data_IF_345670703172
#
_entry.id   IF_345670703172
#
_cell.length_a   1.000
_cell.length_b   1.000
_cell.length_c   1.000
_cell.angle_alpha   90.00
_cell.angle_beta   90.00
_cell.angle_gamma   90.00
#
_symmetry.space_group_name_H-M   'P 1'
#
loop_
_entity.id
_entity.type
_entity.pdbx_description
1 polymer ?
#
# COMPACT_ATOMS: atom_id res chain seq x y z
N UNK A 1 23.43 -21.29 -1.56
CA UNK A 1 23.02 -21.28 -2.73
C UNK A 1 22.59 -22.29 -3.58
N UNK A 2 21.43 -22.97 -4.28
CA UNK A 2 21.66 -23.96 -4.98
C UNK A 2 22.11 -24.32 -6.12
N UNK A 3 22.44 -25.44 -6.66
CA UNK A 3 22.77 -26.08 -8.08
C UNK A 3 22.39 -25.24 -9.03
N UNK A 4 20.86 -25.53 -8.76
CA UNK A 4 19.79 -24.97 -9.76
C UNK A 4 19.94 -23.28 -9.64
N UNK A 5 19.60 -23.04 -8.52
CA UNK A 5 19.89 -21.50 -8.44
C UNK A 5 21.11 -20.68 -8.85
N UNK A 6 21.96 -21.34 -9.26
CA UNK A 6 23.02 -20.63 -10.28
C UNK A 6 23.24 -21.24 -11.53
N UNK A 7 22.70 -22.11 -11.62
CA UNK A 7 21.95 -22.43 -13.67
C UNK A 7 21.11 -21.42 -13.76
N UNK A 8 20.03 -20.72 -12.79
CA UNK A 8 18.92 -19.62 -13.23
C UNK A 8 19.72 -18.61 -13.25
N UNK A 9 20.37 -18.23 -12.59
CA UNK A 9 21.20 -16.73 -12.38
C UNK A 9 21.54 -16.78 -13.41
N UNK A 10 22.66 -17.43 -14.16
CA UNK A 10 23.33 -17.62 -15.32
C UNK A 10 22.43 -17.82 -16.66
N UNK A 11 21.17 -18.30 -16.45
CA UNK A 11 20.57 -17.48 -17.44
C UNK A 11 18.98 -16.62 -17.58
N UNK A 12 19.72 -16.01 -15.97
CA UNK A 12 18.96 -14.22 -15.91
C UNK A 12 17.36 -14.33 -15.45
N UNK A 13 16.96 -15.54 -14.88
CA UNK A 13 15.53 -15.40 -14.99
C UNK A 13 15.04 -14.77 -13.59
N UNK A 14 16.57 -13.88 -12.67
CA UNK A 14 16.41 -12.61 -11.66
C UNK A 14 16.03 -13.24 -10.79
N UNK A 15 14.80 -12.59 -9.55
CA UNK A 15 14.62 -12.91 -8.17
C UNK A 15 14.01 -13.97 -8.19
N UNK A 16 13.03 -14.45 -8.88
CA UNK A 16 12.94 -15.98 -8.58
C UNK A 16 13.68 -16.96 -8.96
N UNK A 17 15.18 -17.29 -9.03
CA UNK A 17 15.69 -18.42 -8.82
C UNK A 17 16.31 -18.18 -7.34
N UNK A 18 16.12 -17.35 -6.59
CA UNK A 18 16.12 -17.60 -4.98
C UNK A 18 14.81 -18.82 -4.51
N UNK A 19 13.93 -18.73 -5.20
CA UNK A 19 12.52 -19.64 -4.68
C UNK A 19 12.87 -20.92 -4.92
N UNK A 20 12.47 -21.51 -3.95
CA UNK A 20 12.32 -22.77 -3.98
C UNK A 20 11.22 -24.01 -5.05
N UNK A 21 10.31 -22.97 -5.17
CA UNK A 21 9.41 -23.19 -5.80
C UNK A 21 9.40 -22.97 -7.58
N UNK A 22 10.07 -22.11 -7.87
CA UNK A 22 10.59 -21.64 -9.07
C UNK A 22 11.66 -22.68 -9.38
N UNK A 23 12.74 -22.96 -8.46
CA UNK A 23 13.65 -23.86 -8.73
C UNK A 23 13.30 -25.13 -8.97
N UNK A 24 12.36 -25.75 -8.34
CA UNK A 24 11.48 -27.11 -8.42
C UNK A 24 11.00 -26.97 -9.93
N UNK A 25 10.15 -25.57 -10.55
CA UNK A 25 9.24 -25.59 -11.69
C UNK A 25 10.62 -25.47 -12.89
N UNK A 26 11.64 -24.84 -12.52
CA UNK A 26 12.75 -25.17 -13.84
C UNK A 26 13.03 -26.47 -13.83
N UNK A 27 13.92 -26.75 -12.58
CA UNK A 27 14.21 -28.84 -13.03
C UNK A 27 13.03 -29.27 -13.15
N UNK A 28 11.57 -29.16 -13.38
CA UNK A 28 10.34 -30.36 -14.55
C UNK A 28 10.98 -29.72 -15.36
N UNK A 29 10.57 -28.66 -16.10
CA UNK A 29 11.22 -28.30 -17.35
C UNK A 29 11.98 -29.04 -18.02
N UNK A 30 13.21 -28.67 -17.46
CA UNK A 30 14.70 -29.37 -17.94
C UNK A 30 14.25 -30.92 -18.02
N UNK A 31 13.79 -31.76 -16.75
CA UNK A 31 13.91 -32.53 -17.09
C UNK A 31 12.79 -33.85 -17.77
N UNK A 32 11.60 -32.99 -17.87
CA UNK A 32 10.94 -33.27 -18.94
C UNK A 32 10.92 -32.64 -20.18
N UNK A 33 11.75 -32.13 -20.79
CA UNK A 33 11.47 -31.70 -22.15
C UNK A 33 11.34 -32.25 -23.16
N UNK A 34 10.44 -31.95 -24.11
CA UNK A 34 10.09 -33.26 -25.33
C UNK A 34 9.44 -34.45 -24.72
N UNK A 35 9.14 -34.57 -23.55
CA UNK A 35 8.13 -36.06 -22.92
C UNK A 35 6.86 -35.31 -23.34
N UNK A 36 5.71 -36.05 -23.03
CA UNK A 36 4.36 -36.54 -22.71
C UNK A 36 4.15 -36.66 -21.33
N UNK A 37 4.05 -35.11 -20.37
CA UNK A 37 3.57 -35.64 -19.09
C UNK A 37 2.65 -34.56 -18.55
N UNK A 38 2.26 -34.71 -17.24
CA UNK A 38 1.23 -33.60 -16.77
C UNK A 38 1.98 -33.60 -15.58
N UNK A 39 1.61 -31.94 -15.18
CA UNK A 39 2.29 -31.85 -13.54
C UNK A 39 1.28 -31.28 -13.13
N UNK A 40 0.95 -32.35 -11.72
CA UNK A 40 0.20 -31.86 -10.61
C UNK A 40 0.50 -31.51 -9.48
N UNK A 41 0.39 -29.80 -9.30
CA UNK A 41 1.17 -29.60 -7.73
C UNK A 41 0.27 -28.85 -6.59
N UNK A 42 0.09 -29.07 -5.74
CA UNK A 42 -0.15 -28.35 -4.28
C UNK A 42 1.21 -27.38 -3.88
N UNK A 43 0.29 -25.74 -4.76
CA UNK A 43 1.74 -24.62 -4.12
C UNK A 43 0.83 -23.19 -4.33
N UNK A 44 1.52 -22.57 -3.56
CA UNK A 44 0.92 -21.21 -3.45
C UNK A 44 1.44 -20.26 -5.01
N UNK A 45 0.35 -19.65 -5.15
CA UNK A 45 -0.46 -19.53 -6.97
C UNK A 45 0.62 -18.50 -7.09
N UNK A 46 2.05 -17.57 -6.30
CA UNK A 46 3.03 -16.57 -6.66
C UNK A 46 3.57 -16.78 -8.10
N UNK A 47 3.62 -17.64 -8.80
CA UNK A 47 4.21 -18.50 -9.77
C UNK A 47 3.39 -17.87 -11.59
N UNK A 48 2.35 -17.29 -10.72
CA UNK A 48 1.03 -17.67 -12.29
C UNK A 48 0.83 -15.57 -12.27
N UNK A 49 0.69 -14.95 -10.92
CA UNK A 49 0.45 -14.01 -10.57
C UNK A 49 1.65 -12.95 -10.18
N UNK A 50 2.77 -13.36 -9.98
CA UNK A 50 3.82 -12.36 -9.31
C UNK A 50 5.18 -11.97 -10.13
N UNK A 51 4.99 -10.11 -10.06
CA UNK A 51 5.90 -9.43 -10.79
C UNK A 51 7.41 -10.26 -11.17
N UNK A 52 8.03 -10.64 -9.72
CA UNK A 52 8.95 -10.95 -9.89
C UNK A 52 9.69 -12.35 -10.77
N UNK A 53 8.29 -13.19 -10.85
CA UNK A 53 8.60 -14.19 -11.80
C UNK A 53 7.87 -14.18 -13.27
N UNK A 54 7.96 -13.00 -13.86
CA UNK A 54 7.71 -12.48 -15.18
C UNK A 54 8.83 -13.53 -15.56
N UNK A 55 9.91 -13.23 -15.73
CA UNK A 55 11.09 -13.86 -16.62
C UNK A 55 11.02 -15.41 -16.63
N UNK A 56 10.51 -15.80 -15.45
CA UNK A 56 10.71 -17.67 -15.26
C UNK A 56 9.20 -17.95 -15.98
N UNK A 57 8.02 -17.34 -15.89
CA UNK A 57 6.79 -17.67 -16.90
C UNK A 57 7.45 -17.19 -18.74
N UNK A 58 7.70 -15.91 -18.93
CA UNK A 58 7.94 -16.29 -20.07
C UNK A 58 8.75 -16.79 -20.89
N UNK A 59 9.85 -17.36 -20.03
CA UNK A 59 11.19 -18.70 -20.78
C UNK A 59 11.20 -19.87 -20.22
N UNK A 60 10.54 -20.26 -19.07
CA UNK A 60 10.30 -21.52 -18.81
C UNK A 60 8.95 -22.03 -18.31
N UNK A 61 7.78 -20.94 -17.64
CA UNK A 61 6.88 -22.03 -17.12
C UNK A 61 5.77 -21.90 -18.37
N UNK A 62 5.93 -22.35 -19.55
CA UNK A 62 4.67 -22.04 -20.50
C UNK A 62 3.73 -23.59 -20.87
N UNK A 63 3.38 -23.82 -19.71
CA UNK A 63 2.60 -25.20 -19.77
C UNK A 63 1.07 -24.27 -19.81
N UNK A 64 0.05 -25.57 -20.53
CA UNK A 64 -1.19 -25.69 -20.77
C UNK A 64 -2.00 -26.03 -19.16
N UNK A 65 -2.89 -24.70 -18.91
CA UNK A 65 -3.82 -25.18 -17.62
C UNK A 65 -4.93 -26.23 -17.94
N UNK A 66 -4.80 -27.68 -17.35
CA UNK A 66 -5.88 -28.19 -17.53
C UNK A 66 -6.89 -28.01 -16.65
N UNK A 67 -6.67 -28.25 -15.45
CA UNK A 67 -8.36 -27.90 -14.55
C UNK A 67 -6.85 -27.61 -12.88
N UNK A 68 -8.16 -27.28 -11.92
CA UNK A 68 -7.57 -27.32 -10.41
C UNK A 68 -8.68 -26.50 -9.80
N UNK A 69 -8.67 -26.56 -8.34
CA UNK A 69 -9.07 -25.73 -7.21
C UNK A 69 -8.10 -24.93 -6.49
N UNK A 70 -8.56 -24.21 -6.04
CA UNK A 70 -8.19 -23.14 -4.75
C UNK A 70 -8.80 -23.71 -3.19
N UNK A 71 -7.68 -23.60 -2.01
CA UNK A 71 -8.51 -23.54 -1.00
C UNK A 71 -7.60 -22.99 -0.25
N UNK A 72 -8.28 -22.47 1.36
CA UNK A 72 -7.35 -21.74 2.72
C UNK A 72 -6.40 -22.33 2.45
N UNK A 73 -4.60 -21.88 3.14
CA UNK A 73 -3.94 -22.52 3.33
C UNK A 73 -3.96 -23.38 5.10
N UNK A 74 -4.97 -22.52 5.83
CA UNK A 74 -5.30 -23.15 6.65
C UNK A 74 -6.00 -24.93 7.26
N UNK A 75 -5.90 -24.98 5.80
CA UNK A 75 -6.46 -26.58 5.99
C UNK A 75 -4.99 -27.72 6.02
N UNK A 76 -4.01 -26.53 5.87
CA UNK A 76 -2.78 -27.67 6.45
C UNK A 76 -2.54 -27.68 7.42
N UNK A 77 -2.21 -28.38 8.30
CA UNK A 77 -2.11 -28.64 9.62
C UNK A 77 -0.31 -27.90 9.99
N UNK A 78 -0.89 -26.89 11.48
CA UNK A 78 0.20 -26.22 11.42
C UNK A 78 0.36 -24.72 10.74
N UNK A 79 -0.20 -24.65 9.81
CA UNK A 79 -0.19 -23.09 9.03
C UNK A 79 -0.81 -22.27 9.58
N UNK A 80 -0.72 -21.15 10.59
CA UNK A 80 -1.34 -20.27 10.77
C UNK A 80 -1.33 -18.67 9.84
N UNK A 81 -0.81 -18.62 8.81
CA UNK A 81 -1.04 -17.63 7.92
C UNK A 81 -2.36 -18.21 6.75
N UNK A 82 -3.14 -17.26 6.70
CA UNK A 82 -3.85 -17.34 5.44
C UNK A 82 -3.86 -16.94 3.78
N UNK A 83 -3.42 -17.64 2.75
CA UNK A 83 -3.56 -17.50 1.60
C UNK A 83 -4.25 -18.56 0.79
N UNK A 84 -4.00 -18.27 -0.61
CA UNK A 84 -4.39 -19.54 -1.47
C UNK A 84 -3.85 -20.58 -1.70
N UNK A 85 -3.92 -21.78 -1.75
CA UNK A 85 -3.21 -23.13 -1.89
C UNK A 85 -4.45 -23.45 -3.36
N UNK A 86 -3.27 -23.59 -4.40
CA UNK A 86 -4.12 -24.53 -5.71
C UNK A 86 -3.45 -25.98 -5.63
N UNK A 87 -4.51 -26.84 -5.84
CA UNK A 87 -3.72 -27.83 -6.90
C UNK A 87 -4.50 -27.93 -8.30
N UNK A 88 -3.25 -27.43 -9.15
CA UNK A 88 -3.36 -27.31 -10.56
C UNK A 88 -2.70 -28.62 -11.17
N UNK A 89 -3.58 -28.68 -12.62
CA UNK A 89 -2.49 -29.77 -13.33
C UNK A 89 -2.40 -29.02 -14.58
N UNK A 90 -1.50 -28.92 -15.12
CA UNK A 90 -0.63 -28.85 -15.89
C UNK A 90 0.06 -29.45 -16.85
N UNK A 91 -0.56 -29.43 -18.58
CA UNK A 91 0.13 -30.33 -19.14
C UNK A 91 1.45 -29.73 -20.11
N UNK A 92 2.53 -30.16 -19.83
CA UNK A 92 4.14 -30.10 -20.18
C UNK A 92 4.21 -30.24 -21.64
N UNK A 93 3.09 -30.87 -22.42
CA UNK A 93 3.01 -31.13 -23.73
C UNK A 93 2.94 -29.94 -24.46
N UNK A 94 2.11 -28.91 -24.48
CA UNK A 94 1.72 -27.98 -24.79
C UNK A 94 2.61 -26.64 -24.35
N UNK A 95 2.70 -25.98 -25.58
CA UNK A 95 3.50 -24.76 -24.93
C UNK A 95 3.01 -23.50 -24.97
N UNK A 96 2.13 -23.11 -24.17
CA UNK A 96 0.93 -22.04 -24.19
C UNK A 96 1.29 -20.30 -23.06
N UNK A 97 1.52 -19.40 -23.48
CA UNK A 97 1.78 -18.50 -22.01
C UNK A 97 0.72 -18.52 -21.25
N UNK A 98 1.17 -17.87 -20.07
CA UNK A 98 -0.28 -17.86 -19.42
C UNK A 98 -0.69 -16.61 -19.67
N UNK A 99 -0.64 -15.77 -20.28
CA UNK A 99 -1.21 -14.50 -20.45
C UNK A 99 -2.28 -14.41 -21.31
N UNK A 100 -2.21 -15.70 -22.18
CA UNK A 100 -2.87 -16.47 -23.65
C UNK A 100 -4.37 -17.38 -22.71
N UNK A 101 -4.21 -17.51 -21.67
CA UNK A 101 -4.90 -18.53 -20.85
C UNK A 101 -5.50 -17.73 -19.46
N UNK A 102 -6.95 -18.50 -19.63
CA UNK A 102 -7.57 -18.16 -18.46
C UNK A 102 -7.62 -19.24 -17.51
N UNK A 103 -7.03 -18.84 -16.32
CA UNK A 103 -7.32 -19.82 -14.94
C UNK A 103 -8.70 -19.71 -13.93
N UNK A 104 -9.80 -20.09 -14.61
CA UNK A 104 -10.46 -20.24 -13.66
C UNK A 104 -10.72 -21.36 -12.73
N UNK A 105 -10.57 -21.22 -11.48
CA UNK A 105 -10.64 -22.50 -10.21
C UNK A 105 -11.66 -22.20 -8.85
N UNK A 106 -12.37 -23.37 -8.64
CA UNK A 106 -13.30 -23.48 -8.18
C UNK A 106 -12.86 -23.35 -6.64
N UNK A 107 -13.41 -22.16 -5.92
CA UNK A 107 -13.18 -22.34 -4.24
C UNK A 107 -13.76 -23.15 -3.42
N UNK A 108 -12.74 -24.08 -2.92
CA UNK A 108 -13.11 -24.85 -1.92
C UNK A 108 -13.36 -24.80 -0.60
N UNK A 109 -14.03 -24.63 0.71
CA UNK A 109 -13.91 -24.18 2.01
C UNK A 109 -14.73 -25.14 2.79
N UNK A 110 -14.26 -25.47 3.37
CA UNK A 110 -14.48 -26.13 4.92
C UNK A 110 -15.42 -25.37 5.56
N UNK A 111 -17.01 -26.03 5.54
CA UNK A 111 -18.25 -25.21 6.27
C UNK A 111 -18.43 -26.05 7.48
N UNK A 112 -18.34 -25.24 8.53
CA UNK A 112 -18.35 -25.72 9.94
C UNK A 112 -17.78 -27.06 10.43
N UNK A 113 -16.64 -27.13 10.42
CA UNK A 113 -15.83 -27.94 10.41
C UNK A 113 -16.10 -29.39 9.27
N UNK A 114 -17.24 -29.69 9.14
CA UNK A 114 -17.51 -30.76 8.29
C UNK A 114 -18.16 -31.04 7.08
N UNK A 115 -18.32 -29.75 6.20
CA UNK A 115 -18.91 -30.14 4.69
C UNK A 115 -17.99 -28.86 3.94
N UNK A 116 -17.65 -29.98 2.95
CA UNK A 116 -17.10 -29.33 2.38
C UNK A 116 -18.19 -28.72 0.58
N UNK A 117 -18.12 -27.17 0.64
CA UNK A 117 -18.88 -26.27 -0.30
C UNK A 117 -17.90 -25.59 -1.02
N UNK A 118 -18.64 -24.82 -2.20
CA UNK A 118 -17.61 -24.39 -2.81
C UNK A 118 -18.83 -23.21 -3.64
N UNK A 119 -18.19 -21.74 -2.61
CA UNK A 119 -18.89 -20.95 -2.53
C UNK A 119 -18.76 -19.85 -4.02
N UNK A 120 -17.49 -20.00 -4.93
CA UNK A 120 -17.48 -19.12 -5.63
C UNK A 120 -16.42 -20.18 -6.40
N UNK A 121 -15.83 -19.29 -7.70
CA UNK A 121 -15.14 -19.42 -8.90
C UNK A 121 -13.97 -18.18 -8.69
N UNK A 122 -13.02 -18.36 -8.65
CA UNK A 122 -12.02 -17.76 -8.66
C UNK A 122 -10.73 -17.21 -10.67
N UNK A 123 -10.69 -16.54 -11.03
CA UNK A 123 -10.10 -15.58 -12.25
C UNK A 123 -8.83 -15.45 -11.80
N UNK A 124 -7.87 -16.20 -12.40
CA UNK A 124 -6.21 -15.70 -11.86
C UNK A 124 -6.01 -15.34 -13.31
N UNK A 125 -5.26 -13.29 -12.98
CA UNK A 125 -5.02 -13.10 -14.20
C UNK A 125 -3.24 -13.35 -14.41
N UNK A 126 -2.27 -13.53 -15.58
CA UNK A 126 -1.21 -13.38 -15.51
C UNK A 126 -0.52 -11.69 -15.55
N UNK A 127 0.08 -11.30 -14.17
CA UNK A 127 0.27 -10.01 -14.49
C UNK A 127 1.16 -9.06 -15.31
N UNK A 128 1.17 -8.51 -16.46
CA UNK A 128 1.29 -7.96 -16.85
C UNK A 128 2.71 -6.59 -15.96
N UNK A 129 4.12 -7.08 -15.41
CA UNK A 129 4.71 -5.92 -15.12
C UNK A 129 4.15 -4.40 -15.39
N UNK A 130 4.00 -4.38 -16.99
CA UNK A 130 4.03 -2.98 -16.97
C UNK A 130 2.38 -1.97 -16.52
N UNK A 131 1.52 -3.05 -16.59
CA UNK A 131 0.14 -2.46 -16.14
C UNK A 131 0.41 -2.10 -14.40
N UNK A 132 0.82 -2.81 -13.68
CA UNK A 132 1.03 -2.30 -12.21
C UNK A 132 1.20 -1.14 -11.77
N UNK A 133 0.36 -0.49 -10.46
CA UNK A 133 -0.20 0.64 -9.99
C UNK A 133 1.75 0.71 -9.63
N UNK A 134 2.26 0.28 -9.26
CA UNK A 134 3.46 0.93 -8.75
C UNK A 134 5.10 1.89 -9.71
N UNK A 135 4.21 1.39 -10.89
CA UNK A 135 4.75 2.12 -11.76
C UNK A 135 3.66 3.27 -12.45
N UNK A 136 2.65 3.50 -12.08
CA UNK A 136 2.34 4.51 -12.86
C UNK A 136 2.38 6.07 -11.55
N UNK A 137 2.45 5.93 -10.78
CA UNK A 137 3.26 6.75 -9.94
C UNK A 137 4.15 7.54 -10.53
N UNK A 138 4.54 8.41 -10.28
CA UNK A 138 6.46 9.09 -10.59
C UNK A 138 6.91 9.33 -9.18
N UNK A 139 8.43 8.74 -9.60
CA UNK A 139 9.22 8.23 -8.22
C UNK A 139 10.61 9.46 -8.76
N UNK A 140 9.89 10.78 -8.35
CA UNK A 140 10.89 11.58 -8.03
C UNK A 140 12.74 11.33 -7.39
N UNK A 141 13.67 11.93 -8.17
CA UNK A 141 14.62 11.54 -7.37
C UNK A 141 15.04 12.30 -5.97
N UNK A 142 15.88 10.55 -5.27
CA UNK A 142 16.34 11.37 -3.83
C UNK A 142 17.40 11.65 -3.62
N UNK A 143 17.80 12.79 -3.42
CA UNK A 143 19.08 13.71 -3.53
C UNK A 143 19.84 13.75 -2.15
N UNK A 144 18.54 14.53 -0.89
CA UNK A 144 18.92 15.43 0.04
C UNK A 144 18.78 14.30 1.67
N UNK A 145 19.63 14.52 2.63
CA UNK A 145 19.42 13.89 3.59
C UNK A 145 18.84 14.22 4.77
N UNK A 146 17.78 13.40 4.98
CA UNK A 146 16.48 13.62 5.98
C UNK A 146 16.71 12.56 6.97
N UNK A 147 16.31 12.67 8.19
CA UNK A 147 15.81 11.93 9.35
C UNK A 147 14.94 10.61 9.18
N UNK A 148 15.59 9.54 9.34
CA UNK A 148 14.83 8.25 9.01
C UNK A 148 13.75 7.89 9.75
N UNK A 149 12.51 7.63 9.95
CA UNK A 149 11.66 7.03 10.28
C UNK A 149 11.49 5.55 9.78
N UNK A 150 10.75 5.26 11.31
CA UNK A 150 10.43 3.56 11.48
C UNK A 150 8.43 3.68 11.59
N UNK A 151 8.24 4.49 11.76
CA UNK A 151 6.90 5.06 12.40
C UNK A 151 6.94 6.68 12.42
N UNK A 152 5.48 6.75 12.63
CA UNK A 152 4.74 8.61 12.71
C UNK A 152 5.81 9.42 13.69
N UNK A 153 6.53 9.07 15.02
CA UNK A 153 6.85 9.74 15.96
C UNK A 153 8.67 9.04 15.97
N UNK A 154 8.76 7.95 15.36
CA UNK A 154 10.23 7.46 16.30
C UNK A 154 11.23 7.08 14.71
N UNK A 155 12.76 8.07 15.24
CA UNK A 155 13.46 8.06 14.10
C UNK A 155 14.46 6.98 14.41
N UNK A 156 15.12 6.29 13.69
CA UNK A 156 15.52 5.15 12.94
C UNK A 156 16.85 4.67 14.10
N UNK A 157 17.37 4.73 15.02
CA UNK A 157 18.51 4.92 15.40
C UNK A 157 19.79 3.78 15.13
N UNK A 158 19.91 2.78 14.32
CA UNK A 158 20.69 1.53 14.21
C UNK A 158 20.59 1.76 12.59
N UNK A 159 20.53 0.48 12.07
CA UNK A 159 20.75 -0.04 10.43
C UNK A 159 19.76 1.12 9.70
N UNK A 160 20.33 1.97 8.69
CA UNK A 160 19.64 2.48 8.29
C UNK A 160 19.87 2.14 6.65
N UNK A 161 18.67 2.01 5.71
CA UNK A 161 18.50 1.76 4.56
C UNK A 161 18.15 2.48 3.35
N UNK A 162 17.84 3.65 4.25
CA UNK A 162 17.12 5.16 2.99
C UNK A 162 17.39 5.84 4.11
N UNK A 163 17.42 7.27 3.99
CA UNK A 163 17.60 8.50 4.41
C UNK A 163 17.91 9.33 3.88
N UNK A 164 17.61 9.54 2.45
CA UNK A 164 17.39 10.63 1.80
C UNK A 164 16.00 10.47 0.96
N UNK A 165 15.86 11.96 0.78
CA UNK A 165 14.19 12.33 0.39
C UNK A 165 15.03 13.45 -1.21
N UNK A 166 13.33 13.77 -1.94
CA UNK A 166 13.86 14.69 -2.93
C UNK A 166 13.81 16.16 -2.51
N UNK A 167 14.34 17.16 -3.34
CA UNK A 167 14.75 18.13 -3.22
C UNK A 167 13.12 19.08 -2.35
N UNK A 168 11.90 18.96 -3.27
CA UNK A 168 11.06 19.73 -2.68
C UNK A 168 9.71 18.49 -1.96
N UNK A 169 10.51 17.86 -1.00
CA UNK A 169 9.96 17.12 0.02
C UNK A 169 8.45 17.60 0.64
N UNK A 170 7.74 16.96 0.59
CA UNK A 170 6.36 16.96 1.01
C UNK A 170 6.12 16.20 2.29
N UNK A 171 5.97 14.53 1.98
CA UNK A 171 6.33 13.71 2.71
C UNK A 171 7.00 12.28 1.91
N UNK A 172 6.94 11.35 3.05
CA UNK A 172 7.52 9.63 2.23
C UNK A 172 6.35 8.85 2.22
N UNK A 173 6.17 8.26 1.09
CA UNK A 173 5.16 7.55 0.69
C UNK A 173 5.90 5.94 1.41
N UNK A 174 5.60 5.26 2.53
CA UNK A 174 6.23 4.13 2.00
C UNK A 174 5.11 2.95 1.49
N UNK A 175 5.51 2.56 0.10
CA UNK A 175 4.93 1.89 -0.89
C UNK A 175 5.55 0.52 -1.27
N UNK A 176 5.25 -0.25 -0.17
CA UNK A 176 6.31 -1.59 -0.53
C UNK A 176 5.52 -2.65 -1.25
N UNK A 177 6.19 -3.25 -2.07
CA UNK A 177 5.28 -4.54 -3.12
C UNK A 177 4.11 -3.82 -4.00
N UNK A 178 3.66 -4.47 -4.95
CA UNK A 178 2.11 -3.78 -5.49
C UNK A 178 0.65 -5.63 -5.46
N UNK A 179 0.71 -5.68 -4.05
CA UNK A 179 -0.09 -6.57 -4.04
C UNK A 179 -0.61 -6.52 -2.65
N UNK A 180 -1.78 -7.56 -2.25
CA UNK A 180 -2.21 -7.45 -0.80
C UNK A 180 -1.58 -7.77 0.19
N UNK A 181 -0.06 -9.09 0.19
CA UNK A 181 0.77 -9.37 1.29
C UNK A 181 0.66 -8.06 1.96
N UNK A 182 1.65 -7.21 0.86
CA UNK A 182 2.11 -5.99 1.24
C UNK A 182 1.19 -4.37 1.63
N UNK A 183 0.35 -4.92 1.49
CA UNK A 183 -1.10 -3.60 2.23
C UNK A 183 -0.76 -3.12 3.26
N UNK A 184 -0.05 -3.75 4.40
CA UNK A 184 0.19 -3.10 5.91
C UNK A 184 1.48 -2.16 5.51
N UNK A 185 2.26 -2.31 4.21
CA UNK A 185 3.39 -1.68 4.05
C UNK A 185 3.08 -0.44 3.36
N UNK A 186 1.43 0.37 3.78
CA UNK A 186 1.76 1.55 2.68
C UNK A 186 1.15 2.39 3.82
N UNK A 187 2.09 3.50 4.24
CA UNK A 187 1.76 4.09 4.76
C UNK A 187 2.72 5.62 4.46
N UNK A 188 2.13 6.68 5.06
CA UNK A 188 2.56 8.22 4.76
C UNK A 188 3.23 8.78 5.75
N UNK A 189 4.70 9.22 5.68
CA UNK A 189 5.00 9.72 6.65
C UNK A 189 6.12 11.10 6.63
N UNK A 190 6.49 11.77 7.90
CA UNK A 190 7.18 12.80 7.51
C UNK A 190 8.31 12.95 7.76
N UNK A 191 9.24 11.82 7.51
CA UNK A 191 10.56 11.94 7.10
C UNK A 191 10.91 10.49 6.21
N UNK A 192 12.13 10.10 5.88
CA UNK A 192 12.19 9.25 4.91
C UNK A 192 12.33 7.83 5.34
N UNK A 193 11.84 6.84 4.90
CA UNK A 193 11.40 5.28 5.78
C UNK A 193 12.26 4.93 6.01
N UNK A 194 13.03 4.08 6.60
CA UNK A 194 14.31 3.57 6.94
C UNK A 194 14.39 2.43 6.19
N UNK A 195 13.32 1.96 6.13
CA UNK A 195 13.49 0.58 5.45
C UNK A 195 14.28 0.75 3.92
N UNK A 196 13.62 1.88 3.16
CA UNK A 196 13.91 1.90 1.97
C UNK A 196 12.08 1.44 1.24
N UNK A 197 11.89 1.24 -0.54
CA UNK A 197 10.80 1.24 -0.64
C UNK A 197 10.16 2.19 -0.94
N UNK A 198 9.71 2.99 -0.06
CA UNK A 198 9.28 4.52 -0.53
C UNK A 198 9.50 5.63 -1.85
N UNK A 199 8.54 6.47 -1.61
CA UNK A 199 7.89 7.24 -2.77
C UNK A 199 8.37 8.52 -1.98
N UNK A 200 9.05 9.55 -2.30
CA UNK A 200 9.06 10.92 -1.87
C UNK A 200 7.75 11.48 -2.72
N UNK A 201 6.97 12.03 -1.58
CA UNK A 201 5.93 12.77 -2.06
C UNK A 201 6.27 14.14 -2.53
N UNK A 202 6.51 15.14 -3.43
CA UNK A 202 6.45 16.47 -3.85
C UNK A 202 5.19 17.24 -4.42
N UNK A 203 4.69 18.54 -4.27
CA UNK A 203 3.42 18.56 -4.99
C UNK A 203 3.46 18.09 -6.55
N UNK A 204 4.05 17.51 -7.54
CA UNK A 204 4.26 17.07 -8.72
C UNK A 204 3.34 15.77 -8.67
N UNK A 205 3.64 14.88 -8.02
CA UNK A 205 3.03 13.37 -7.72
C UNK A 205 2.03 13.56 -6.59
N UNK A 206 1.46 14.77 -5.63
CA UNK A 206 1.12 14.68 -4.72
C UNK A 206 -0.48 13.61 -4.77
N UNK A 207 -1.29 14.09 -5.22
CA UNK A 207 -2.33 13.71 -5.85
C UNK A 207 -2.11 11.78 -6.10
N UNK A 208 -1.29 11.43 -7.44
CA UNK A 208 -1.24 10.42 -7.40
C UNK A 208 -0.56 9.53 -6.28
N UNK A 209 -0.18 9.92 -5.28
CA UNK A 209 0.43 9.31 -3.84
C UNK A 209 -0.73 9.18 -2.82
N UNK A 210 -1.73 10.13 -3.06
CA UNK A 210 -3.21 10.17 -2.19
C UNK A 210 -3.81 9.33 -2.75
N UNK A 211 -4.20 8.86 -4.38
CA UNK A 211 -4.84 7.94 -5.10
C UNK A 211 -4.16 6.54 -4.61
N UNK A 212 -3.15 6.40 -4.79
CA UNK A 212 -2.33 4.62 -4.49
C UNK A 212 -2.46 4.61 -2.94
N UNK A 213 -2.37 5.79 -2.20
CA UNK A 213 -2.34 4.95 -0.89
C UNK A 213 -3.70 4.50 -0.37
N UNK A 214 -4.66 5.42 -1.13
CA UNK A 214 -6.17 4.83 -1.10
C UNK A 214 -6.54 3.69 -1.46
N UNK A 215 -5.68 3.78 -3.03
CA UNK A 215 -6.15 2.31 -3.76
C UNK A 215 -5.93 0.88 -3.11
N UNK A 216 -4.38 1.20 -2.43
CA UNK A 216 -3.59 0.23 -1.76
C UNK A 216 -4.45 -0.31 -0.48
N UNK A 217 -5.10 0.85 0.41
CA UNK A 217 -5.82 0.56 1.95
C UNK A 217 -7.31 0.10 2.16
N UNK A 218 -8.06 1.04 0.81
CA UNK A 218 -9.29 0.65 1.18
C UNK A 218 -9.78 -1.07 1.19
N UNK A 219 -9.67 -1.67 -0.11
CA UNK A 219 -10.25 -3.22 -0.73
C UNK A 219 -9.20 -3.94 0.75
N UNK A 220 -10.15 -4.72 1.58
CA UNK A 220 -9.67 -5.25 2.55
C UNK A 220 -9.17 -6.83 1.42
N UNK A 221 -7.69 -6.54 2.49
CA UNK A 221 -7.18 -8.42 2.30
C UNK A 221 -7.91 -9.07 3.19
N UNK A 222 -7.62 -10.22 1.98
CA UNK A 222 -8.64 -11.59 2.53
C UNK A 222 -7.30 -12.62 2.30
N UNK A 223 -7.27 -13.94 2.28
CA UNK A 223 -7.18 -14.83 1.98
C UNK A 223 -6.92 -15.30 0.32
N UNK A 224 -8.19 -14.85 -0.29
CA UNK A 224 -8.27 -15.10 -1.88
C UNK A 224 -7.55 -14.05 -2.56
N UNK A 225 -7.50 -12.86 -1.97
CA UNK A 225 -6.84 -12.16 -2.94
C UNK A 225 -5.25 -11.63 -2.68
N UNK A 226 -4.54 -12.73 -1.43
CA UNK A 226 -3.45 -12.51 -1.63
C UNK A 226 -2.53 -12.63 -3.11
N UNK A 227 -1.49 -11.88 -3.03
CA UNK A 227 -0.87 -11.58 -4.34
C UNK A 227 -1.73 -11.49 -5.45
N UNK A 228 -3.14 -10.56 -5.40
CA UNK A 228 -3.59 -9.99 -6.28
C UNK A 228 -2.89 -8.45 -6.78
N UNK A 229 -2.77 -8.21 -8.09
CA UNK A 229 -2.32 -7.06 -8.53
C UNK A 229 -2.68 -5.91 -8.04
N UNK A 230 -2.28 -4.84 -8.20
CA UNK A 230 -3.14 -3.53 -8.48
C UNK A 230 -2.63 -3.49 -9.46
N UNK A 231 -3.34 -2.49 -10.16
CA UNK A 231 -3.12 -1.74 -11.66
C UNK A 231 -3.06 -0.62 -11.78
N UNK A 232 -2.80 -0.01 -12.71
CA UNK A 232 -2.92 1.58 -13.80
C UNK A 232 -4.56 1.68 -13.59
N UNK A 233 -5.03 2.57 -13.63
CA UNK A 233 -6.61 2.56 -14.42
C UNK A 233 -6.27 2.53 -15.55
N UNK A 234 -7.96 1.79 -16.01
CA UNK A 234 -8.02 1.97 -17.64
C UNK A 234 -8.90 3.09 -17.85
N UNK A 235 -9.43 3.87 -16.94
CA UNK A 235 -10.11 5.12 -17.61
C UNK A 235 -9.71 6.42 -16.91
N UNK A 236 -10.32 7.67 -17.95
CA UNK A 236 -9.85 8.93 -16.89
C UNK A 236 -10.23 8.77 -15.71
N UNK A 237 -9.41 9.41 -14.65
CA UNK A 237 -10.25 9.90 -13.22
C UNK A 237 -10.69 10.95 -13.26
N UNK A 238 -11.81 11.23 -12.80
CA UNK A 238 -12.52 12.07 -12.71
C UNK A 238 -11.83 13.23 -11.33
N UNK A 239 -12.08 14.07 -11.39
CA UNK A 239 -11.84 15.05 -10.63
C UNK A 239 -11.76 14.82 -9.16
N UNK A 240 -13.17 14.49 -9.17
CA UNK A 240 -13.80 14.78 -7.99
C UNK A 240 -13.49 13.14 -7.12
N UNK A 241 -13.07 12.18 -8.19
CA UNK A 241 -12.62 10.84 -7.46
C UNK A 241 -10.99 11.33 -7.00
N UNK A 242 -10.06 12.03 -7.62
CA UNK A 242 -9.12 12.58 -7.20
C UNK A 242 -9.15 13.12 -5.63
N UNK A 243 -9.74 14.04 -5.77
CA UNK A 243 -9.86 14.84 -4.56
C UNK A 243 -10.51 14.37 -3.10
N UNK A 244 -11.42 13.61 -3.71
CA UNK A 244 -11.94 12.54 -2.30
C UNK A 244 -10.76 11.60 -2.22
N UNK A 245 -10.10 11.22 -2.55
CA UNK A 245 -9.09 10.22 -2.53
C UNK A 245 -7.92 10.80 -1.46
N UNK A 246 -7.77 12.10 -1.50
CA UNK A 246 -6.95 13.22 -1.11
C UNK A 246 -7.14 12.94 0.47
N UNK A 247 -8.43 13.28 0.58
CA UNK A 247 -9.31 13.74 1.67
C UNK A 247 -9.22 12.02 2.82
N UNK A 248 -9.91 11.06 1.69
CA UNK A 248 -9.58 9.84 2.27
C UNK A 248 -8.32 9.29 3.03
N UNK A 249 -7.27 9.53 2.35
CA UNK A 249 -5.78 9.61 2.99
C UNK A 249 -5.45 10.60 3.55
N UNK A 250 -5.53 11.74 3.93
CA UNK A 250 -5.43 12.80 4.94
C UNK A 250 -6.01 12.24 6.30
N UNK A 251 -7.27 11.28 6.05
CA UNK A 251 -7.74 11.59 7.31
C UNK A 251 -7.80 9.69 7.50
N UNK A 252 -6.83 8.90 6.94
CA UNK A 252 -6.84 7.35 6.78
C UNK A 252 -5.75 7.26 8.14
N UNK A 253 -5.95 5.92 9.40
CA UNK A 253 -5.17 5.03 9.78
C UNK A 253 -3.60 5.21 9.18
N UNK A 254 -3.52 4.78 8.04
CA UNK A 254 -2.09 4.62 7.73
C UNK A 254 -1.64 6.25 6.94
N UNK A 255 -2.10 7.23 7.23
CA UNK A 255 -1.58 8.53 7.56
C UNK A 255 -0.49 8.52 8.75
N UNK A 256 0.48 8.54 8.67
CA UNK A 256 1.08 8.50 10.11
C UNK A 256 2.40 9.79 10.43
N UNK A 257 1.83 10.50 9.25
CA UNK A 257 2.62 11.92 9.19
C UNK A 257 2.03 12.67 11.00
N UNK A 258 3.06 13.68 10.93
CA UNK A 258 3.80 13.66 12.32
C UNK A 258 4.66 14.91 12.42
N UNK A 259 4.73 16.44 13.33
CA UNK A 259 5.71 17.17 13.35
C UNK A 259 6.45 17.23 14.51
N UNK A 260 7.64 17.20 14.21
CA UNK A 260 8.97 17.07 14.88
C UNK A 260 9.95 18.06 15.06
N UNK A 261 10.01 18.60 16.07
CA UNK A 261 10.66 20.03 16.61
C UNK A 261 12.16 19.21 16.73
N UNK A 262 13.29 19.99 16.47
CA UNK A 262 15.02 19.91 17.23
C UNK A 262 15.19 18.04 16.95
N UNK A 263 15.38 17.93 15.36
CA UNK A 263 15.96 16.20 15.58
C UNK A 263 17.14 16.31 15.26
N UNK A 264 17.78 15.43 16.10
CA UNK A 264 19.41 15.33 15.40
C UNK A 264 19.60 14.32 14.49
N UNK A 265 20.37 14.21 13.35
CA UNK A 265 20.86 13.60 13.03
C UNK A 265 21.77 14.18 11.82
N UNK A 266 22.76 12.97 12.08
CA UNK A 266 24.13 13.13 10.65
C UNK A 266 24.98 14.75 11.69
N UNK A 267 24.61 14.84 12.26
CA UNK A 267 25.37 16.00 12.98
C UNK A 267 24.28 17.52 12.72
N UNK A 268 23.38 17.43 12.01
CA UNK A 268 22.47 18.89 11.62
C UNK A 268 20.99 18.59 12.70
N UNK A 269 20.48 19.94 12.90
CA UNK A 269 19.24 19.81 13.58
C UNK A 269 18.17 20.22 12.70
N UNK A 270 17.23 19.11 12.50
CA UNK A 270 16.36 18.67 11.41
C UNK A 270 14.68 19.80 12.00
N UNK A 271 13.93 20.36 11.37
CA UNK A 271 12.94 20.66 11.83
C UNK A 271 11.60 20.21 10.36
N UNK A 272 11.08 19.04 11.16
CA UNK A 272 10.20 18.22 10.42
C UNK A 272 9.08 18.72 10.48
N UNK A 273 8.68 19.49 9.62
CA UNK A 273 7.15 20.12 9.39
C UNK A 273 5.96 18.70 8.96
N UNK A 274 5.20 18.98 9.29
CA UNK A 274 4.03 18.44 9.10
C UNK A 274 3.34 18.97 7.88
N UNK A 275 3.80 18.38 6.10
CA UNK A 275 3.21 19.22 5.42
C UNK A 275 1.30 18.93 5.18
N UNK A 276 1.15 17.61 5.32
CA UNK A 276 -0.26 17.13 5.77
C UNK A 276 -1.49 17.55 6.93
N UNK A 277 -1.13 18.29 7.43
CA UNK A 277 -1.64 18.99 8.01
C UNK A 277 -3.17 20.08 7.25
N UNK A 278 -4.12 19.83 7.54
CA UNK A 278 -5.92 20.08 6.46
C UNK A 278 -5.83 21.63 6.37
N UNK A 279 -5.78 21.98 7.89
CA UNK A 279 -6.69 23.55 7.86
C UNK A 279 -5.49 24.57 8.06
N UNK A 280 -6.06 25.35 6.95
CA UNK A 280 -5.41 27.01 7.07
C UNK A 280 -5.19 27.68 8.03
N UNK A 281 -3.86 28.04 8.68
CA UNK A 281 -3.22 28.61 9.51
C UNK A 281 -4.31 29.82 10.62
N UNK A 282 -5.17 30.91 9.36
CA UNK A 282 -6.28 31.70 9.46
C UNK A 282 -7.15 31.36 10.59
N UNK A 283 -7.64 29.84 9.95
CA UNK A 283 -8.95 29.03 10.53
C UNK A 283 -8.59 28.66 12.40
N UNK A 284 -6.66 28.03 12.25
CA UNK A 284 -6.62 27.21 13.45
C UNK A 284 -6.14 28.98 14.32
N UNK A 285 -5.72 29.70 14.29
CA UNK A 285 -5.68 30.49 14.96
C UNK A 285 -6.49 31.72 15.71
N UNK A 286 -7.95 30.81 15.02
CA UNK A 286 -9.47 31.52 15.52
C UNK A 286 -9.79 30.07 16.94
N UNK A 287 -9.06 29.18 17.10
CA UNK A 287 -9.32 28.02 17.75
C UNK A 287 -8.95 28.28 19.21
N UNK A 288 -9.49 27.70 19.92
CA UNK A 288 -9.04 27.61 21.30
C UNK A 288 -7.59 26.79 21.28
N UNK A 289 -6.44 27.04 21.99
CA UNK A 289 -5.25 26.38 22.40
C UNK A 289 -4.86 26.90 23.90
N UNK A 290 -4.79 25.77 24.54
CA UNK A 290 -4.79 25.52 26.15
C UNK A 290 -3.39 25.98 26.21
N UNK A 291 -2.33 25.45 25.29
CA UNK A 291 -0.82 25.48 25.36
C UNK A 291 -0.45 27.10 24.95
N UNK A 292 0.12 27.72 25.89
CA UNK A 292 0.79 28.62 25.76
C UNK A 292 1.62 28.72 24.39
N UNK A 293 2.61 27.55 24.73
CA UNK A 293 3.97 27.47 24.17
C UNK A 293 3.49 26.84 22.14
N UNK A 294 2.46 26.42 22.15
CA UNK A 294 1.71 25.73 20.77
C UNK A 294 0.93 26.97 20.45
N UNK A 295 0.50 28.02 20.72
CA UNK A 295 -0.04 28.71 20.74
C UNK A 295 0.63 29.99 20.23
N UNK A 296 2.23 29.98 20.63
CA UNK A 296 2.95 30.83 20.22
C UNK A 296 3.40 30.68 19.44
N UNK A 297 4.10 29.59 18.63
CA UNK A 297 4.56 28.60 17.64
C UNK A 297 3.31 28.93 16.61
N UNK A 298 2.46 29.12 16.78
CA UNK A 298 1.14 29.12 15.73
C UNK A 298 0.99 30.78 15.39
N UNK A 299 1.36 31.36 15.81
CA UNK A 299 1.09 33.10 16.02
C UNK A 299 2.48 33.27 14.98
N UNK A 300 3.42 32.94 14.87
CA UNK A 300 4.95 33.20 15.23
C UNK A 300 4.97 32.00 13.43
N UNK A 301 4.04 31.21 12.87
CA UNK A 301 3.96 30.84 11.53
C UNK A 301 3.61 31.57 10.38
N UNK A 302 4.30 31.71 9.66
CA UNK A 302 3.97 32.22 8.50
C UNK A 302 3.46 32.06 6.86
N UNK A 303 3.13 30.72 7.31
CA UNK A 303 2.35 29.54 6.02
C UNK A 303 1.62 28.75 6.36
N UNK A 304 0.69 28.75 5.40
CA UNK A 304 0.06 27.38 5.45
C UNK A 304 0.54 26.37 4.88
N UNK A 305 0.76 25.11 6.09
CA UNK A 305 1.07 23.29 5.16
C UNK A 305 -0.03 22.91 3.83
N UNK A 306 1.35 22.40 2.91
CA UNK A 306 0.54 21.87 1.51
C UNK A 306 -0.58 21.43 1.48
N UNK A 307 -0.80 20.76 2.17
CA UNK A 307 -2.62 20.27 2.15
C UNK A 307 -3.87 21.06 2.33
N UNK A 308 -3.39 22.05 3.78
CA UNK A 308 -4.45 23.19 3.85
C UNK A 308 -4.64 23.96 2.21
N UNK A 309 -3.33 24.49 2.01
CA UNK A 309 -3.11 25.22 0.73
C UNK A 309 -4.04 24.58 -0.57
N UNK A 310 -3.80 22.93 -0.74
CA UNK A 310 -4.11 22.09 -1.63
C UNK A 310 -6.07 22.31 -1.86
N UNK A 311 -6.27 21.66 -0.21
CA UNK A 311 -7.77 21.80 -0.06
C UNK A 311 -8.35 22.82 -0.19
N UNK A 312 -8.01 23.79 0.01
CA UNK A 312 -8.37 25.31 -0.39
C UNK A 312 -8.81 26.07 -1.81
N UNK A 313 -7.81 25.33 -2.72
CA UNK A 313 -7.65 25.72 -3.96
C UNK A 313 -8.68 24.49 -5.22
N UNK A 314 -9.04 23.39 -4.39
CA UNK A 314 -9.92 22.21 -5.07
C UNK A 314 -10.96 22.16 -4.09
N UNK A 315 -11.17 22.55 -3.12
CA UNK A 315 -12.38 22.46 -2.31
C UNK A 315 -14.16 22.35 -3.18
N UNK A 316 -14.03 23.01 -4.59
CA UNK A 316 -15.22 23.29 -5.15
C UNK A 316 -15.37 21.82 -5.92
N UNK A 317 -14.31 21.03 -6.10
CA UNK A 317 -14.47 19.33 -6.79
C UNK A 317 -14.72 18.76 -5.27
N UNK A 318 -14.50 18.64 -4.16
CA UNK A 318 -14.86 18.06 -3.34
C UNK A 318 -16.23 17.28 -2.75
N UNK A 319 -16.60 15.71 -2.65
CA UNK A 319 -17.72 15.60 -2.56
C UNK A 319 -18.39 16.11 -1.20
N UNK A 320 -19.45 15.65 -1.00
CA UNK A 320 -20.62 16.01 0.20
C UNK A 320 -19.75 15.00 1.50
N UNK A 321 -19.43 14.08 0.57
CA UNK A 321 -18.69 12.67 2.04
C UNK A 321 -16.79 12.87 2.10
N UNK A 322 -16.30 14.02 1.67
CA UNK A 322 -15.27 14.08 1.83
C UNK A 322 -15.36 15.75 2.63
N UNK A 323 -16.66 16.54 2.32
CA UNK A 323 -16.68 17.83 2.89
C UNK A 323 -16.95 17.44 4.66
N UNK A 324 -18.18 15.96 4.53
CA UNK A 324 -18.36 15.89 6.04
C UNK A 324 -17.23 15.50 7.03
N UNK A 325 -16.23 14.63 6.02
CA UNK A 325 -15.16 13.70 6.94
C UNK A 325 -14.24 15.14 7.24
N UNK A 326 -13.95 16.29 6.55
CA UNK A 326 -13.11 17.19 6.48
C UNK A 326 -13.64 18.10 7.63
N UNK A 327 -14.60 18.24 7.81
CA UNK A 327 -15.80 18.79 8.93
C UNK A 327 -15.47 18.11 10.19
N UNK A 328 -15.73 16.60 10.65
CA UNK A 328 -15.12 15.80 11.53
C UNK A 328 -14.30 15.98 11.93
N UNK A 329 -12.91 15.58 10.92
CA UNK A 329 -11.63 16.04 11.23
C UNK A 329 -11.43 17.19 11.77
N UNK A 330 -11.86 18.75 11.32
CA UNK A 330 -11.74 20.32 11.94
C UNK A 330 -12.20 19.70 13.30
N UNK A 331 -13.47 19.44 13.42
CA UNK A 331 -14.06 18.64 15.27
C UNK A 331 -13.21 18.50 16.13
N UNK A 332 -12.20 17.03 15.86
CA UNK A 332 -11.21 16.54 16.11
C UNK A 332 -9.95 17.19 16.55
N UNK A 333 -9.73 17.84 15.32
CA UNK A 333 -8.10 19.07 15.85
C UNK A 333 -8.76 20.30 16.76
N UNK A 334 -10.24 20.70 16.71
CA UNK A 334 -10.32 21.77 17.72
C UNK A 334 -10.48 21.48 19.37
N UNK A 335 -11.09 20.01 19.79
CA UNK A 335 -10.74 19.15 20.50
C UNK A 335 -9.52 19.14 20.85
N UNK A 336 -8.47 18.60 19.92
CA UNK A 336 -7.14 18.67 20.23
C UNK A 336 -6.72 19.86 21.04
N UNK A 337 -6.67 20.97 20.46
CA UNK A 337 -5.89 22.27 20.53
C UNK A 337 -6.54 22.91 22.14
N UNK A 338 -7.89 22.32 22.24
CA UNK A 338 -8.72 22.78 23.39
C UNK A 338 -8.38 21.81 24.51
N UNK A 339 -7.68 21.01 24.34
CA UNK A 339 -6.86 19.89 25.41
C UNK A 339 -5.89 19.66 25.79
N UNK A 340 -4.92 20.16 24.80
CA UNK A 340 -3.65 20.12 24.82
C UNK A 340 -2.83 20.01 26.23
N UNK A 341 -3.40 21.02 27.59
CA UNK A 341 -3.42 20.91 28.52
C UNK A 341 -3.73 19.25 29.29
N UNK A 342 -4.50 18.40 28.94
CA UNK A 342 -4.97 17.42 28.93
C UNK A 342 -4.08 16.07 28.27
N UNK A 343 -3.18 16.28 27.39
CA UNK A 343 -2.80 15.42 26.26
C UNK A 343 -1.34 14.94 27.14
N UNK A 344 -0.80 13.57 26.71
CA UNK A 344 0.87 13.63 26.98
C UNK A 344 1.38 14.04 26.22
N UNK A 345 1.41 15.33 26.04
CA UNK A 345 2.67 15.72 24.92
C UNK A 345 3.77 15.25 24.81
N UNK A 346 4.48 15.07 25.90
CA UNK A 346 5.99 14.49 26.41
C UNK A 346 6.02 13.22 25.06
N UNK A 347 5.05 11.70 25.34
CA UNK A 347 4.70 10.90 24.77
C UNK A 347 4.43 10.82 23.54
N UNK A 348 3.51 12.15 22.90
CA UNK A 348 3.10 11.84 21.35
C UNK A 348 4.31 12.82 20.80
N UNK A 349 5.21 13.29 21.58
CA UNK A 349 6.02 14.17 21.34
C UNK A 349 5.33 15.50 20.28
N UNK A 350 4.18 16.19 21.03
CA UNK A 350 3.86 17.24 20.42
C UNK A 350 4.98 18.68 20.69
N UNK A 351 5.24 19.63 19.93
CA UNK A 351 6.18 20.55 19.99
C UNK A 351 5.93 21.36 19.02
N UNK A 352 5.17 21.46 17.97
CA UNK A 352 4.55 22.09 17.50
C UNK A 352 3.03 22.23 16.64
N UNK A 353 2.87 23.26 16.41
CA UNK A 353 1.16 23.60 16.39
C UNK A 353 0.56 22.30 14.91
N UNK A 354 1.61 22.30 13.68
CA UNK A 354 0.88 21.27 13.05
C UNK A 354 1.21 20.30 13.23
N UNK A 355 0.80 20.00 14.90
CA UNK A 355 0.66 18.13 14.92
C UNK A 355 -0.30 17.56 13.87
N UNK A 356 0.40 16.44 13.02
CA UNK A 356 -0.18 15.36 12.62
C UNK A 356 -0.89 14.73 13.10
N UNK A 357 -1.84 13.66 11.87
CA UNK A 357 -3.02 13.09 12.15
C UNK A 357 -2.71 11.90 12.73
N UNK A 358 -1.50 11.28 13.45
CA UNK A 358 -1.28 10.34 13.81
C UNK A 358 -0.83 11.08 15.47
N UNK A 359 0.17 12.10 15.68
CA UNK A 359 0.00 12.70 16.75
C UNK A 359 -1.57 12.95 17.40
N UNK A 360 -2.22 13.61 16.52
CA UNK A 360 -3.58 13.83 17.18
C UNK A 360 -4.69 12.89 17.33
N UNK A 361 -4.59 11.57 16.67
CA UNK A 361 -5.17 10.29 16.98
C UNK A 361 -4.99 9.62 18.20
N UNK A 362 -3.47 9.71 18.42
CA UNK A 362 -3.05 9.36 19.74
C UNK A 362 -3.07 9.57 20.73
N UNK A 363 -2.83 11.17 20.62
CA UNK A 363 -2.95 12.16 21.96
C UNK A 363 -4.51 11.96 22.46
N UNK A 364 -5.54 11.83 21.77
CA UNK A 364 -7.00 11.81 22.38
C UNK A 364 -7.56 10.68 22.17
N UNK A 365 -6.92 9.32 21.73
CA UNK A 365 -7.91 8.41 21.05
C UNK A 365 -8.47 8.66 20.39
N UNK A 366 -8.67 9.46 19.91
CA UNK A 366 -9.96 9.87 18.73
C UNK A 366 -9.96 8.83 17.41
N UNK A 367 -11.19 8.52 17.17
CA UNK A 367 -12.11 7.66 16.01
C UNK A 367 -12.78 8.72 15.27
N UNK A 368 -12.13 8.70 13.45
CA UNK A 368 -12.85 9.18 12.71
C UNK A 368 -13.37 8.59 11.66
N UNK A 369 -14.55 8.20 11.61
CA UNK A 369 -15.11 7.27 10.38
C UNK A 369 -15.65 7.53 8.90
N UNK A 370 -14.58 6.62 8.24
CA UNK A 370 -14.06 7.19 6.53
C UNK A 370 -15.75 6.61 6.09
N UNK A 371 -16.51 5.32 6.71
CA UNK A 371 -17.13 4.43 5.86
C UNK A 371 -17.87 5.13 4.70
N UNK A 372 -18.75 6.58 4.71
CA UNK A 372 -19.27 6.87 3.82
C UNK A 372 -18.05 6.93 2.13
N UNK A 373 -17.39 7.47 2.62
CA UNK A 373 -16.68 8.09 1.80
C UNK A 373 -15.70 6.64 1.27
N UNK A 374 -15.76 5.59 2.27
CA UNK A 374 -14.95 4.41 1.29
C UNK A 374 -16.04 3.46 1.23
N UNK A 375 -17.15 3.86 0.94
CA UNK A 375 -17.91 2.67 0.45
C UNK A 375 -18.52 3.26 -0.97
N UNK A 376 -17.99 4.68 -0.67
CA UNK A 376 -18.14 5.22 -2.10
C UNK A 376 -17.24 5.11 -3.32
N UNK A 377 -15.77 5.12 -2.55
CA UNK A 377 -14.97 5.23 -3.07
C UNK A 377 -14.45 4.08 -3.43
N UNK A 378 -14.47 2.54 -2.69
CA UNK A 378 -14.33 1.28 -3.13
C UNK A 378 -15.03 0.44 -4.41
N UNK A 379 -16.15 0.66 -4.76
CA UNK A 379 -16.38 0.14 -5.79
C UNK A 379 -15.48 1.00 -7.28
N UNK A 380 -15.57 2.13 -7.16
CA UNK A 380 -15.07 2.61 -8.12
C UNK A 380 -12.98 2.29 -8.64
N UNK A 381 -12.58 2.12 -7.16
CA UNK A 381 -11.52 1.79 -7.59
C UNK A 381 -11.56 0.19 -9.01
N UNK A 382 -12.72 -0.31 -8.42
CA UNK A 382 -13.00 -1.82 -10.10
C UNK A 382 -13.20 -1.26 -10.81
N UNK A 383 -14.28 -0.93 -11.45
CA UNK A 383 -14.70 0.67 -12.24
C UNK A 383 -13.75 0.73 -13.22
N UNK A 384 -12.91 1.74 -12.33
CA UNK A 384 -11.55 2.31 -12.90
C UNK A 384 -10.22 1.25 -13.17
N UNK A 385 -10.54 0.47 -12.88
CA UNK A 385 -9.75 -0.43 -13.19
C UNK A 385 -7.87 -0.89 -12.40
N UNK A 386 -8.17 -0.35 -11.23
CA UNK A 386 -7.02 -0.70 -10.65
C UNK A 386 -7.09 -1.76 -9.89
N UNK A 387 -8.44 -2.59 -9.36
CA UNK A 387 -8.35 -3.53 -9.44
C UNK A 387 -9.33 -4.68 -10.43
N UNK A 388 -9.00 -6.11 -10.38
CA UNK A 388 -9.80 -6.80 -11.31
C UNK A 388 -11.09 -7.54 -10.32
N UNK A 389 -12.23 -7.60 -10.47
CA UNK A 389 -13.54 -8.55 -9.90
C UNK A 389 -13.27 -9.57 -10.50
N UNK A 390 -12.10 -10.67 -9.46
CA UNK A 390 -11.48 -11.85 -10.04
C UNK A 390 -12.39 -13.15 -9.31
N UNK A 391 -13.59 -12.82 -8.37
CA UNK A 391 -14.16 -13.62 -7.34
C UNK A 391 -15.58 -13.67 -7.65
N UNK A 392 -16.12 -14.89 -8.70
CA UNK A 392 -17.63 -15.16 -8.73
C UNK A 392 -18.21 -16.10 -7.57
N UNK A 393 -19.08 -15.18 -6.68
CA UNK A 393 -19.85 -15.64 -5.63
C UNK A 393 -21.18 -17.09 -6.17
N UNK A 394 -21.06 -17.91 -6.21
CA UNK A 394 -22.66 -18.93 -6.66
C UNK A 394 -23.67 -18.43 -5.66
#
# INVERSE_FOLDING_TARGET
MTAIQKTMTEENLGQSSQELTAQFIYRISRDFEGKTAYLGMFSKLKYINANADQKLRDKVFRYKFERGFIFDSKNFNGCKSQFPVGFLIWNLSEHISLEEQEISLEVWENYKGNFLVRPAVKTFHAANHNETLNKWIDRPRRTKKFPPMTSGINIQRGKVHCDTVSEDFLADFMCMGNDFLHQNWTSILSGAYSGGHAISITAENFEEAMIVHMVRRLPKATWLNDRDQFLQPNKPLSRKFITDAVIWSLFSASNQTASLSDVEYEGEIYQIRNNFYPFELSEVRSWECTSSAIKARLEAATENRFAATWIKNNRADLSSEALAILSAGRDIYKRFYAELDKVDVWRWKIDDWDAGWYQVRMALNAKLTLDELTNKLEPQIYELGFLRDEVRYF
#
